data_IF_657165986327
#
_entry.id   IF_657165986327
#
_cell.length_a   1.000
_cell.length_b   1.000
_cell.length_c   1.000
_cell.angle_alpha   90.00
_cell.angle_beta   90.00
_cell.angle_gamma   90.00
#
_symmetry.space_group_name_H-M   'P 1'
#
loop_
_entity.id
_entity.type
_entity.pdbx_description
1 polymer ?
#
# COMPACT_ATOMS: atom_id res chain seq x y z
N UNK A 1 4.81 4.27 -20.65
CA UNK A 1 3.60 4.19 -21.85
C UNK A 1 3.50 3.18 -20.38
N UNK A 2 1.58 3.93 -20.50
CA UNK A 2 1.16 2.43 -19.40
C UNK A 2 0.83 1.21 -19.69
N UNK A 3 0.84 0.30 -19.22
CA UNK A 3 0.35 -1.19 -19.45
C UNK A 3 -1.15 -1.25 -19.50
N UNK A 4 -1.96 -2.11 -20.38
CA UNK A 4 -3.14 -2.47 -19.60
C UNK A 4 -3.16 -4.33 -19.71
N UNK A 5 -3.05 -4.52 -18.47
CA UNK A 5 -3.52 -5.78 -18.11
C UNK A 5 -4.52 -6.08 -17.22
N UNK A 6 -5.26 -7.59 -17.07
CA UNK A 6 -6.50 -7.89 -16.17
C UNK A 6 -5.56 -8.26 -14.88
N UNK A 7 -6.15 -7.35 -14.14
CA UNK A 7 -5.46 -6.87 -12.80
C UNK A 7 -6.84 -7.43 -12.02
N UNK A 8 -6.46 -8.33 -10.72
CA UNK A 8 -7.35 -8.56 -9.56
C UNK A 8 -7.76 -6.66 -8.82
N UNK A 9 -8.93 -6.81 -8.90
CA UNK A 9 -9.48 -5.31 -8.53
C UNK A 9 -10.81 -5.60 -7.43
N UNK A 10 -10.90 -4.95 -6.46
CA UNK A 10 -11.76 -4.94 -5.19
C UNK A 10 -12.25 -3.45 -4.89
N UNK A 11 -13.51 -2.98 -5.37
CA UNK A 11 -13.65 -1.48 -4.64
C UNK A 11 -14.73 -1.70 -3.18
N UNK A 12 -13.33 -1.23 -2.23
CA UNK A 12 -13.92 -1.59 -0.52
C UNK A 12 -14.83 -0.08 -0.38
N UNK A 13 -16.30 -0.11 -0.96
CA UNK A 13 -17.26 1.03 0.03
C UNK A 13 -17.34 1.54 1.08
N UNK A 14 -17.67 0.97 1.57
CA UNK A 14 -17.05 1.34 3.34
C UNK A 14 -16.26 2.70 3.73
N UNK A 15 -15.15 2.33 3.08
CA UNK A 15 -13.88 3.22 2.93
C UNK A 15 -13.62 3.77 1.92
N UNK A 16 -14.20 3.95 0.92
CA UNK A 16 -13.95 4.51 -0.28
C UNK A 16 -12.70 4.45 -0.87
N UNK A 17 -12.33 2.90 -1.11
CA UNK A 17 -10.63 2.50 -1.26
C UNK A 17 -10.93 1.79 -2.53
N UNK A 18 -10.01 1.65 -3.81
CA UNK A 18 -10.10 0.81 -4.74
C UNK A 18 -8.75 0.35 -4.16
N UNK A 19 -8.89 -0.93 -4.49
CA UNK A 19 -7.88 -2.29 -4.24
C UNK A 19 -7.66 -2.59 -5.29
N UNK A 20 -5.84 -2.97 -5.81
CA UNK A 20 -5.58 -3.73 -6.84
C UNK A 20 -4.79 -4.26 -6.78
N UNK A 21 -4.54 -5.77 -6.98
CA UNK A 21 -3.61 -6.69 -6.92
C UNK A 21 -2.66 -6.91 -8.10
N UNK A 22 -1.50 -5.92 -8.08
CA UNK A 22 -0.45 -6.77 -8.79
C UNK A 22 0.32 -7.70 -8.92
N UNK A 23 0.50 -8.85 -9.65
CA UNK A 23 0.96 -9.75 -9.76
C UNK A 23 2.44 -10.07 -10.42
N UNK A 24 2.97 -10.11 -9.69
CA UNK A 24 4.93 -10.05 -9.89
C UNK A 24 5.02 -11.74 -10.29
N UNK A 25 6.59 -11.82 -11.07
CA UNK A 25 6.92 -13.36 -11.12
C UNK A 25 6.87 -14.39 -9.53
N UNK A 26 6.98 -15.19 -9.46
CA UNK A 26 7.40 -15.86 -8.22
C UNK A 26 6.52 -16.32 -6.95
N UNK A 27 5.03 -15.94 -7.79
CA UNK A 27 3.69 -16.25 -6.79
C UNK A 27 3.67 -14.73 -5.80
N UNK A 28 4.21 -13.74 -5.71
CA UNK A 28 4.02 -12.25 -5.17
C UNK A 28 3.00 -11.44 -5.98
N UNK A 29 2.21 -10.81 -4.68
CA UNK A 29 1.03 -10.15 -5.23
C UNK A 29 1.71 -8.90 -4.41
N UNK A 30 1.75 -7.64 -5.30
CA UNK A 30 1.68 -6.67 -4.48
C UNK A 30 0.19 -5.40 -4.36
N UNK A 31 -0.54 -5.89 -3.49
CA UNK A 31 -1.92 -4.68 -3.52
C UNK A 31 -1.92 -3.82 -2.86
N UNK A 32 -1.96 -2.75 -4.06
CA UNK A 32 -2.16 -1.18 -3.72
C UNK A 32 -3.57 -1.23 -3.49
N UNK A 33 -3.75 -0.22 -2.44
CA UNK A 33 -5.00 0.54 -1.99
C UNK A 33 -5.07 2.15 -1.88
N UNK A 34 -6.31 2.93 -2.86
CA UNK A 34 -5.97 3.96 -3.45
C UNK A 34 -7.49 4.17 -2.73
N UNK A 35 -7.40 5.35 -1.95
CA UNK A 35 -8.53 5.95 -1.31
C UNK A 35 -8.68 7.02 -2.30
N UNK A 36 -9.60 7.07 -3.03
CA UNK A 36 -10.76 8.01 -3.44
C UNK A 36 -10.11 9.51 -3.05
N UNK A 37 -9.61 10.26 -4.13
CA UNK A 37 -9.55 11.30 -3.37
C UNK A 37 -8.60 11.61 -2.40
N UNK A 38 -7.80 11.09 -2.51
CA UNK A 38 -6.79 10.59 -1.63
C UNK A 38 -6.33 11.68 -1.32
N UNK A 39 -6.07 12.20 0.15
CA UNK A 39 -5.35 12.83 1.31
C UNK A 39 -4.84 12.19 2.01
N UNK A 40 -3.85 13.12 2.75
CA UNK A 40 -3.14 12.41 3.84
C UNK A 40 -3.60 11.67 4.85
N UNK A 41 -4.92 12.66 5.27
CA UNK A 41 -5.97 12.27 6.48
C UNK A 41 -6.40 10.54 6.17
N UNK A 42 -6.72 10.67 4.78
CA UNK A 42 -7.45 9.32 4.39
C UNK A 42 -6.38 8.36 3.92
N UNK A 43 -5.09 8.71 3.53
CA UNK A 43 -4.23 7.47 4.01
C UNK A 43 -3.97 7.51 5.40
N UNK A 44 -3.95 8.24 5.95
CA UNK A 44 -3.30 7.92 7.53
C UNK A 44 -4.90 6.86 8.27
N UNK A 45 -6.08 7.53 8.15
CA UNK A 45 -7.16 6.44 8.01
C UNK A 45 -6.94 5.44 7.87
N UNK A 46 -6.81 5.48 6.55
CA UNK A 46 -6.68 3.87 5.84
C UNK A 46 -5.70 2.32 6.65
N UNK A 47 -4.45 3.64 7.00
CA UNK A 47 -3.44 2.95 7.73
C UNK A 47 -3.79 2.35 8.99
N UNK A 48 -4.86 2.92 9.62
CA UNK A 48 -5.39 2.66 11.15
C UNK A 48 -6.06 1.79 10.83
N UNK A 49 -6.86 1.39 9.68
CA UNK A 49 -8.00 0.71 9.68
C UNK A 49 -7.60 -0.93 9.00
N UNK A 50 -6.37 -1.06 8.44
CA UNK A 50 -5.76 -2.12 7.65
C UNK A 50 -5.42 -2.81 8.74
N UNK A 51 -5.83 -4.37 8.75
CA UNK A 51 -5.40 -5.75 9.35
C UNK A 51 -5.42 -7.03 8.51
N UNK A 52 -4.34 -7.56 8.90
CA UNK A 52 -4.29 -8.82 8.16
C UNK A 52 -5.70 -10.14 7.69
N UNK A 53 -6.19 -9.71 8.68
CA UNK A 53 -8.02 -10.30 8.48
C UNK A 53 -8.69 -9.42 7.43
N UNK A 54 -8.37 -7.86 7.35
CA UNK A 54 -9.09 -7.27 6.36
C UNK A 54 -8.66 -7.72 5.16
N UNK A 55 -7.33 -7.58 4.99
CA UNK A 55 -6.22 -7.60 3.57
C UNK A 55 -7.08 -9.17 2.84
N UNK A 56 -7.11 -9.84 3.76
CA UNK A 56 -7.45 -11.60 3.79
C UNK A 56 -8.55 -10.96 3.26
N UNK A 57 -10.05 -10.69 3.70
CA UNK A 57 -11.39 -10.32 2.98
C UNK A 57 -11.40 -9.93 1.66
N UNK A 58 -10.14 -8.61 1.72
CA UNK A 58 -10.34 -7.77 0.24
C UNK A 58 -9.82 -8.79 -0.47
N UNK A 59 -8.84 -10.02 -0.58
CA UNK A 59 -8.36 -10.37 -1.48
C UNK A 59 -9.32 -11.86 -1.99
N UNK A 60 -10.27 -12.19 -1.23
CA UNK A 60 -11.08 -13.21 -1.27
C UNK A 60 -12.62 -12.37 -2.29
N UNK A 61 -12.97 -11.30 -2.46
CA UNK A 61 -13.65 -10.30 -3.11
C UNK A 61 -13.34 -9.65 -4.30
N UNK A 62 -11.94 -10.14 -4.61
CA UNK A 62 -11.48 -9.08 -5.79
C UNK A 62 -12.20 -10.35 -6.88
N UNK A 63 -12.47 -9.01 -8.57
CA UNK A 63 -12.41 -9.85 -9.40
C UNK A 63 -11.62 -8.91 -10.41
N UNK A 64 -11.82 -9.43 -11.52
CA UNK A 64 -10.59 -9.23 -12.92
C UNK A 64 -11.13 -7.90 -13.51
N UNK A 65 -9.96 -6.98 -13.65
CA UNK A 65 -10.78 -5.73 -14.61
C UNK A 65 -9.67 -5.69 -15.28
N UNK A 66 -9.77 -5.09 -16.63
CA UNK A 66 -8.70 -3.63 -16.94
C UNK A 66 -8.27 -2.92 -16.71
N UNK A 67 -6.75 -2.47 -16.18
CA UNK A 67 -6.22 -1.55 -15.77
C UNK A 67 -5.41 -1.21 -16.21
N UNK A 68 -5.22 0.49 -16.97
CA UNK A 68 -4.38 1.30 -16.82
C UNK A 68 -2.96 1.60 -15.77
N UNK A 69 -2.03 0.91 -15.55
CA UNK A 69 -1.08 1.64 -14.22
C UNK A 69 0.32 1.88 -15.11
N UNK A 70 0.26 3.01 -14.75
CA UNK A 70 1.60 3.78 -14.90
C UNK A 70 3.53 2.85 -14.72
N UNK A 71 4.40 3.39 -15.30
CA UNK A 71 5.41 2.86 -14.93
C UNK A 71 5.70 3.39 -13.61
N UNK A 72 6.02 2.63 -12.77
CA UNK A 72 6.15 3.77 -11.30
C UNK A 72 7.94 2.64 -11.17
N UNK A 73 8.89 4.33 -10.51
CA UNK A 73 10.26 4.09 -9.71
C UNK A 73 10.26 4.43 -8.43
N UNK A 74 10.08 3.96 -7.65
CA UNK A 74 10.24 4.39 -6.52
C UNK A 74 11.63 4.18 -5.28
N UNK A 75 12.06 5.17 -5.34
CA UNK A 75 13.57 5.35 -4.55
C UNK A 75 13.18 6.17 -3.42
N UNK A 76 13.52 5.77 -2.28
CA UNK A 76 13.46 6.15 -1.07
C UNK A 76 14.58 6.25 0.11
N UNK A 77 15.03 7.24 0.41
CA UNK A 77 16.23 6.97 1.79
C UNK A 77 15.62 7.54 3.03
N UNK A 78 16.32 6.49 4.01
CA UNK A 78 15.40 6.85 5.23
C UNK A 78 16.54 5.95 6.22
N UNK A 79 16.71 7.80 7.33
CA UNK A 79 17.34 7.21 8.27
C UNK A 79 17.35 6.58 9.39
N UNK A 80 17.82 5.34 9.67
CA UNK A 80 17.53 4.46 10.48
C UNK A 80 17.78 5.39 11.82
N UNK A 81 18.54 5.74 12.28
CA UNK A 81 18.81 6.77 13.21
C UNK A 81 17.79 7.67 13.60
N UNK A 82 16.65 8.50 12.74
CA UNK A 82 15.82 9.32 12.98
C UNK A 82 14.51 8.71 13.00
N UNK A 83 14.34 7.13 12.34
CA UNK A 83 12.90 6.22 12.34
C UNK A 83 13.06 5.72 13.87
N UNK A 84 14.33 5.85 14.69
CA UNK A 84 14.32 4.85 15.69
C UNK A 84 14.43 5.59 17.02
N UNK A 85 14.68 7.16 16.82
CA UNK A 85 14.48 8.59 17.13
C UNK A 85 12.86 8.33 18.01
N UNK A 86 12.51 8.47 17.01
CA UNK A 86 10.54 8.76 16.19
C UNK A 86 9.80 7.93 16.79
N UNK A 87 10.26 6.50 17.28
CA UNK A 87 9.87 5.28 17.93
C UNK A 87 10.34 5.04 19.13
N UNK A 88 10.50 6.19 19.68
CA UNK A 88 11.31 6.58 21.16
C UNK A 88 12.65 5.40 21.82
N UNK A 89 13.09 4.51 21.32
CA UNK A 89 13.87 4.04 20.88
C UNK A 89 15.18 4.04 21.60
N UNK A 90 15.66 5.41 21.18
CA UNK A 90 17.28 5.35 20.86
C UNK A 90 17.58 7.04 22.06
N UNK A 91 17.58 7.10 22.93
CA UNK A 91 18.59 8.03 23.56
C UNK A 91 20.05 7.21 23.44
N UNK A 92 20.72 8.05 22.67
CA UNK A 92 22.09 7.70 22.37
C UNK A 92 22.39 6.47 21.00
N UNK A 93 22.93 6.69 20.09
CA UNK A 93 23.45 6.17 19.37
C UNK A 93 24.74 7.57 19.29
N UNK A 94 25.56 6.68 20.29
CA UNK A 94 26.91 7.38 20.41
C UNK A 94 27.53 7.78 19.69
N UNK A 95 27.99 9.44 19.51
CA UNK A 95 28.84 9.72 19.61
C UNK A 95 30.51 9.47 20.53
N UNK A 96 30.90 8.78 19.45
CA UNK A 96 32.71 8.25 20.05
C UNK A 96 33.47 9.72 19.47
#
# INVERSE_FOLDING_TARGET
MAKSHCMPYYFWEEMNVRVVGVTYRQNVTMYIFLPTNSTRELVQKLQKNISAERVNEIVTKMKSVTLLFPKMHISNSLSLKSVLQQLGRIQDFGTK
#
